data_IF_963682805627
#
_entry.id   IF_963682805627
#
_cell.length_a   1.000
_cell.length_b   1.000
_cell.length_c   1.000
_cell.angle_alpha   90.00
_cell.angle_beta   90.00
_cell.angle_gamma   90.00
#
_symmetry.space_group_name_H-M   'P 1'
#
loop_
_entity.id
_entity.type
_entity.pdbx_description
1 polymer ?
#
# COMPACT_ATOMS: atom_id res chain seq x y z
N UNK A 1 -11.72 16.50 5.55
CA UNK A 1 -11.39 15.30 6.34
C UNK A 1 -11.33 15.59 7.78
N UNK A 2 -11.09 16.78 8.51
CA UNK A 2 -11.17 17.31 9.62
C UNK A 2 -11.88 16.67 10.15
N UNK A 3 -13.37 16.61 9.61
CA UNK A 3 -14.70 16.12 10.57
C UNK A 3 -14.62 14.60 11.16
N UNK A 4 -14.12 13.90 10.19
CA UNK A 4 -13.96 12.38 9.98
C UNK A 4 -12.61 12.19 11.70
N UNK A 5 -12.04 12.81 11.33
CA UNK A 5 -10.59 12.32 12.10
C UNK A 5 -10.99 12.73 13.29
N UNK A 6 -11.64 14.23 13.73
CA UNK A 6 -12.22 14.58 15.05
C UNK A 6 -13.32 13.27 15.59
N UNK A 7 -14.29 12.75 14.79
CA UNK A 7 -14.98 11.80 15.09
C UNK A 7 -14.71 10.47 15.73
N UNK A 8 -13.58 10.24 15.12
CA UNK A 8 -12.25 8.94 15.26
C UNK A 8 -11.93 9.61 16.27
N UNK A 9 -10.88 10.53 16.63
CA UNK A 9 -10.53 10.94 17.66
C UNK A 9 -11.19 10.85 19.10
N UNK A 10 -12.57 11.51 19.38
CA UNK A 10 -13.39 11.51 20.04
C UNK A 10 -14.33 9.90 20.50
N UNK A 11 -13.64 8.79 19.31
CA UNK A 11 -14.21 7.38 19.59
C UNK A 11 -12.94 6.86 20.53
N UNK A 12 -11.86 7.00 19.74
CA UNK A 12 -10.60 6.70 20.84
C UNK A 12 -10.58 7.15 22.00
N UNK A 13 -10.87 8.57 22.51
CA UNK A 13 -10.79 9.09 23.75
C UNK A 13 -11.85 8.65 24.95
N UNK A 14 -13.00 8.30 24.22
CA UNK A 14 -14.44 7.55 25.21
C UNK A 14 -13.68 5.75 25.51
N UNK A 15 -13.04 5.64 24.46
CA UNK A 15 -12.05 4.33 25.12
C UNK A 15 -11.19 4.12 25.37
N UNK A 16 -10.73 4.48 26.51
CA UNK A 16 -8.86 4.90 26.51
C UNK A 16 -8.02 3.18 26.69
N UNK A 17 -9.13 2.57 26.97
CA UNK A 17 -8.35 1.17 27.52
C UNK A 17 -8.53 -0.31 26.02
N UNK A 18 -9.20 0.45 25.10
CA UNK A 18 -9.60 -0.61 24.11
C UNK A 18 -9.03 -0.40 22.43
N UNK A 19 -8.64 -1.41 22.51
CA UNK A 19 -7.87 -1.65 20.87
C UNK A 19 -8.81 -1.91 20.15
N UNK A 20 -8.53 -1.40 18.89
CA UNK A 20 -9.43 -1.83 17.78
C UNK A 20 -8.48 -2.36 16.43
N UNK A 21 -9.38 -3.65 15.59
CA UNK A 21 -8.92 -3.89 14.45
C UNK A 21 -9.91 -3.32 13.49
N UNK A 22 -9.21 -2.63 12.53
CA UNK A 22 -9.35 -2.13 11.56
C UNK A 22 -8.87 -2.17 10.08
N UNK A 23 -9.38 -2.56 8.74
CA UNK A 23 -8.97 -1.91 7.41
C UNK A 23 -9.11 -0.29 6.98
N UNK A 24 -7.87 0.25 6.57
CA UNK A 24 -7.82 1.26 6.81
C UNK A 24 -7.60 2.19 5.25
N UNK A 25 -8.68 2.27 4.78
CA UNK A 25 -9.05 2.23 3.41
C UNK A 25 -8.48 4.05 3.15
N UNK A 26 -8.84 4.83 4.13
CA UNK A 26 -7.49 6.42 4.40
C UNK A 26 -7.21 6.86 5.45
N UNK A 27 -6.28 7.27 5.67
CA UNK A 27 -5.71 7.16 6.45
C UNK A 27 -6.03 8.62 7.30
N UNK A 28 -6.01 8.82 8.92
CA UNK A 28 -5.98 9.83 9.17
C UNK A 28 -4.79 10.22 9.99
N UNK A 29 -4.28 11.23 10.27
CA UNK A 29 -2.95 11.67 11.10
C UNK A 29 -2.89 10.68 12.17
N UNK A 30 -3.87 10.68 13.29
CA UNK A 30 -4.24 9.85 14.17
C UNK A 30 -4.49 8.13 14.10
N UNK A 31 -4.47 7.68 13.01
CA UNK A 31 -4.52 6.24 12.51
C UNK A 31 -3.32 5.39 12.75
N UNK A 32 -1.81 6.41 12.84
CA UNK A 32 -1.24 5.39 12.63
C UNK A 32 -0.03 5.51 14.08
N UNK A 33 -0.66 6.56 14.76
CA UNK A 33 -0.06 6.86 16.41
C UNK A 33 0.88 5.52 16.88
N UNK A 34 -0.30 4.81 17.12
CA UNK A 34 -0.14 3.53 17.94
C UNK A 34 -0.62 2.36 17.76
N UNK A 35 -0.34 2.30 16.13
CA UNK A 35 -0.62 0.96 15.34
C UNK A 35 0.04 -0.12 15.24
N UNK A 36 -0.34 -1.15 15.25
CA UNK A 36 0.22 -2.59 14.89
C UNK A 36 -0.07 -3.39 13.61
N UNK A 37 0.36 -3.98 12.62
CA UNK A 37 0.03 -5.18 11.63
C UNK A 37 -0.56 -6.33 12.79
N UNK A 38 -2.01 -6.55 12.37
CA UNK A 38 -2.68 -7.50 12.83
C UNK A 38 -3.29 -8.23 11.47
N UNK A 39 -2.67 -9.65 11.24
CA UNK A 39 -2.49 -10.00 9.60
C UNK A 39 -2.58 -8.66 9.01
N UNK A 40 -3.80 -8.43 7.75
CA UNK A 40 -4.00 -7.91 6.38
C UNK A 40 -4.25 -6.48 7.29
N UNK A 41 -5.20 -6.75 7.77
CA UNK A 41 -5.43 -5.17 8.93
C UNK A 41 -4.80 -4.51 10.49
N UNK A 42 -5.52 -3.47 10.50
CA UNK A 42 -4.46 -2.71 11.83
C UNK A 42 -5.15 -3.25 13.26
N UNK A 43 -4.05 -3.53 14.08
CA UNK A 43 -4.71 -3.22 15.40
C UNK A 43 -4.54 -1.38 15.91
N UNK A 44 -4.86 -0.83 15.99
CA UNK A 44 -5.04 0.47 16.60
C UNK A 44 -5.22 0.06 18.33
N UNK A 45 -4.17 1.72 18.78
CA UNK A 45 -4.31 1.57 20.20
C UNK A 45 -3.62 0.46 20.61
N UNK A 46 -2.60 -0.04 20.25
CA UNK A 46 -1.76 -1.52 20.80
C UNK A 46 -1.93 -1.08 22.17
N UNK A 47 -2.21 -1.62 23.13
CA UNK A 47 -2.70 -2.07 23.89
C UNK A 47 -0.99 -2.90 25.11
N UNK A 48 -1.40 -4.04 24.41
CA UNK A 48 -0.17 -5.45 24.63
C UNK A 48 1.29 -4.56 23.95
N UNK A 49 2.29 -4.66 25.01
CA UNK A 49 3.81 -4.53 24.50
C UNK A 49 4.02 -4.95 23.57
N UNK A 50 3.54 -6.77 23.26
CA UNK A 50 3.89 -7.78 22.79
C UNK A 50 3.56 -7.56 21.11
N UNK A 51 2.45 -6.54 21.17
CA UNK A 51 1.70 -6.07 20.16
C UNK A 51 2.46 -4.83 19.62
N UNK A 52 3.12 -3.96 20.07
CA UNK A 52 3.69 -3.00 19.72
C UNK A 52 4.24 -2.71 18.52
N UNK A 53 4.60 -2.08 17.42
CA UNK A 53 5.13 -2.29 16.21
C UNK A 53 6.63 -2.48 16.35
N UNK A 54 7.72 -3.01 16.62
CA UNK A 54 8.99 -2.75 16.63
C UNK A 54 9.60 -3.35 15.10
N UNK A 55 10.77 -3.23 15.06
CA UNK A 55 11.96 -3.82 13.99
C UNK A 55 11.54 -5.16 13.46
N UNK A 56 11.19 -6.41 14.77
CA UNK A 56 11.20 -7.52 14.28
C UNK A 56 9.49 -7.70 13.41
N UNK A 57 8.55 -7.23 14.63
CA UNK A 57 7.41 -7.01 13.67
C UNK A 57 7.11 -6.13 12.49
N UNK A 58 7.64 -5.50 12.17
CA UNK A 58 7.68 -4.71 10.49
C UNK A 58 8.40 -5.86 9.57
N UNK A 59 9.34 -6.59 10.03
CA UNK A 59 10.01 -7.79 9.28
C UNK A 59 8.80 -8.94 9.13
N UNK A 60 8.22 -9.33 10.85
CA UNK A 60 6.99 -10.15 10.42
C UNK A 60 5.55 -9.58 8.96
N UNK A 61 5.25 -8.82 9.20
CA UNK A 61 4.53 -7.95 8.06
C UNK A 61 5.10 -8.18 7.16
N UNK A 62 5.88 -7.61 6.75
CA UNK A 62 7.11 -8.07 5.26
C UNK A 62 6.94 -9.36 4.90
N UNK A 63 7.06 -10.61 5.57
CA UNK A 63 7.51 -12.16 5.88
C UNK A 63 5.37 -12.54 5.48
N UNK A 64 4.69 -11.85 6.24
CA UNK A 64 3.02 -12.27 5.84
C UNK A 64 2.62 -11.75 4.29
N UNK A 65 3.18 -10.45 4.00
CA UNK A 65 2.60 -10.19 2.56
C UNK A 65 3.46 -10.78 1.56
N UNK A 66 4.49 -11.40 1.98
CA UNK A 66 5.44 -12.25 0.92
C UNK A 66 4.41 -13.63 0.58
N UNK A 67 4.23 -14.20 2.00
CA UNK A 67 3.45 -15.25 1.57
C UNK A 67 1.90 -15.07 1.37
N UNK A 68 1.68 -14.25 1.60
CA UNK A 68 0.26 -13.57 0.89
C UNK A 68 0.61 -13.70 -0.54
N UNK A 69 1.31 -13.12 -1.28
CA UNK A 69 1.85 -13.05 -2.41
C UNK A 69 1.70 -14.54 -3.30
N UNK A 70 2.72 -15.36 -2.67
CA UNK A 70 2.83 -16.48 -2.80
C UNK A 70 1.73 -17.51 -3.16
N UNK A 71 0.79 -17.44 -2.14
CA UNK A 71 -0.84 -17.93 -2.02
C UNK A 71 -1.66 -17.69 -2.98
N UNK A 72 -1.67 -16.13 -3.21
CA UNK A 72 -2.71 -15.38 -4.01
C UNK A 72 -2.35 -15.66 -5.91
N UNK A 73 -1.18 -15.90 -5.67
CA UNK A 73 -0.45 -16.17 -7.33
C UNK A 73 0.04 -17.45 -7.62
N UNK A 74 -0.28 -18.56 -6.76
CA UNK A 74 -0.37 -20.17 -7.04
C UNK A 74 -1.95 -20.39 -6.85
N UNK A 75 -2.44 -19.86 -6.27
CA UNK A 75 -4.06 -20.09 -6.83
C UNK A 75 -4.63 -19.75 -7.79
N UNK A 76 -5.25 -20.68 -8.89
CA UNK A 76 -5.47 -20.04 -10.38
C UNK A 76 -6.72 -19.06 -10.17
N UNK A 77 -7.47 -19.31 -9.49
CA UNK A 77 -8.68 -18.58 -9.49
C UNK A 77 -8.69 -16.85 -9.02
N UNK A 78 -7.58 -17.09 -7.95
CA UNK A 78 -7.03 -15.86 -7.31
C UNK A 78 -6.45 -15.30 -8.09
N UNK A 79 -5.04 -15.56 -8.62
CA UNK A 79 -4.46 -15.12 -9.74
C UNK A 79 -5.21 -14.64 -11.08
N UNK A 80 -6.70 -14.79 -11.50
CA UNK A 80 -7.15 -14.56 -12.77
C UNK A 80 -8.12 -13.50 -11.73
N UNK A 81 -8.37 -13.35 -11.03
CA UNK A 81 -9.26 -12.32 -10.34
C UNK A 81 -8.73 -10.85 -9.70
N UNK A 82 -9.13 -10.00 -10.91
CA UNK A 82 -8.38 -8.71 -10.44
C UNK A 82 -9.10 -8.04 -8.85
N UNK A 83 -10.38 -7.92 -8.83
CA UNK A 83 -10.63 -7.57 -7.85
C UNK A 83 -10.28 -8.06 -6.20
N UNK A 84 -10.12 -9.66 -5.38
CA UNK A 84 -9.34 -9.73 -4.72
C UNK A 84 -8.00 -9.29 -4.95
N UNK A 85 -7.13 -9.52 -5.94
CA UNK A 85 -5.75 -9.20 -5.74
C UNK A 85 -5.55 -7.23 -5.46
N UNK A 86 -6.34 -7.12 -5.96
CA UNK A 86 -6.57 -5.09 -5.68
C UNK A 86 -6.85 -4.92 -4.67
N UNK A 87 -7.72 -5.39 -3.65
CA UNK A 87 -7.99 -5.23 -2.31
C UNK A 87 -7.00 -5.55 -1.74
N UNK A 88 -6.62 -7.01 -1.56
CA UNK A 88 -5.20 -7.57 -1.18
C UNK A 88 -3.80 -6.07 -1.38
N UNK A 89 -3.70 -6.08 -2.44
CA UNK A 89 -2.57 -5.06 -2.70
C UNK A 89 -2.12 -3.80 -2.02
N UNK A 90 -4.04 -3.11 -2.20
CA UNK A 90 -4.62 -1.93 -1.55
C UNK A 90 -4.23 -2.28 0.14
N UNK A 91 -4.19 -3.12 0.42
CA UNK A 91 -4.32 -2.82 2.19
C UNK A 91 -3.11 -3.45 2.19
N UNK A 92 -2.14 -4.09 1.75
CA UNK A 92 -0.69 -4.59 1.81
C UNK A 92 -0.08 -2.81 1.65
N UNK A 93 -0.63 -1.95 0.62
CA UNK A 93 0.38 -0.52 0.38
C UNK A 93 -0.28 0.55 1.41
N UNK A 94 -0.98 0.18 2.36
CA UNK A 94 -1.65 1.05 3.63
C UNK A 94 -0.95 0.75 4.49
N UNK A 95 -0.28 -0.57 4.81
CA UNK A 95 0.56 -1.21 5.99
C UNK A 95 1.74 -0.52 5.55
N UNK A 96 2.24 -0.42 4.27
CA UNK A 96 3.11 -0.08 3.50
C UNK A 96 3.73 1.66 4.08
N UNK A 97 2.16 2.04 4.76
CA UNK A 97 1.99 3.67 5.14
C UNK A 97 2.91 4.05 6.33
N UNK A 98 2.23 2.47 6.84
CA UNK A 98 2.22 2.80 8.38
C UNK A 98 3.96 2.78 8.71
N UNK A 99 4.64 2.09 7.89
CA UNK A 99 5.81 1.03 8.37
C UNK A 99 7.02 2.52 7.59
N UNK A 100 6.09 3.38 6.75
CA UNK A 100 6.93 4.64 6.31
C UNK A 100 7.02 5.36 7.76
N UNK A 101 5.59 6.01 8.06
CA UNK A 101 5.57 6.48 9.10
C UNK A 101 6.21 6.45 10.20
N UNK A 102 6.61 4.96 10.70
CA UNK A 102 7.31 4.53 11.99
C UNK A 102 8.94 4.08 11.38
N UNK A 103 9.48 4.80 10.33
CA UNK A 103 10.62 4.90 9.87
C UNK A 103 11.40 3.50 9.60
N UNK A 104 10.30 2.63 9.01
CA UNK A 104 10.43 1.34 8.85
C UNK A 104 10.58 1.87 7.00
N UNK A 105 11.66 2.05 6.59
CA UNK A 105 11.06 2.55 5.17
C UNK A 105 11.91 1.46 4.28
N UNK A 106 12.65 0.34 4.96
CA UNK A 106 13.00 -0.67 3.78
C UNK A 106 11.98 -1.32 4.01
N UNK A 107 11.30 -2.01 5.13
CA UNK A 107 9.87 -3.14 5.24
C UNK A 107 9.17 -2.26 4.34
N UNK A 108 8.88 -1.00 4.42
CA UNK A 108 7.72 -0.59 3.53
C UNK A 108 7.94 -0.46 2.09
N UNK A 109 9.09 -0.68 1.25
CA UNK A 109 9.52 -0.98 0.14
C UNK A 109 9.03 -2.24 -0.05
N UNK A 110 9.91 -3.13 0.83
CA UNK A 110 9.60 -4.65 0.13
C UNK A 110 8.26 -5.02 0.46
N UNK A 111 7.36 -4.49 1.43
CA UNK A 111 5.91 -4.35 0.97
C UNK A 111 5.09 -3.91 -0.01
N UNK A 112 5.45 -2.24 -0.68
CA UNK A 112 5.22 -1.93 -1.32
C UNK A 112 5.23 -2.67 -2.67
N UNK A 113 6.38 -3.57 -3.09
CA UNK A 113 6.98 -4.85 -4.13
C UNK A 113 5.80 -5.44 -3.89
N UNK A 114 5.65 -6.49 -3.03
CA UNK A 114 5.02 -7.65 -2.47
C UNK A 114 3.57 -7.01 -2.90
N UNK A 115 2.66 -5.94 -2.77
CA UNK A 115 1.41 -5.02 -3.04
C UNK A 115 1.71 -5.01 -4.67
N UNK A 116 2.89 -4.44 -5.32
CA UNK A 116 2.54 -4.66 -6.75
C UNK A 116 2.95 -5.85 -7.20
N UNK A 117 3.25 -6.90 -7.10
CA UNK A 117 3.52 -8.08 -7.44
C UNK A 117 2.10 -8.57 -7.13
N UNK A 118 1.48 -8.78 -6.12
CA UNK A 118 -0.24 -9.09 -6.14
C UNK A 118 -1.18 -8.35 -6.55
N UNK A 119 -1.09 -6.86 -7.23
CA UNK A 119 -1.83 -6.15 -8.31
C UNK A 119 -1.26 -5.48 -8.72
N UNK A 120 -0.55 -6.07 -10.17
CA UNK A 120 -0.24 -5.15 -11.47
C UNK A 120 -1.12 -4.33 -11.56
N UNK A 121 -0.75 -2.87 -11.32
CA UNK A 121 -1.78 -1.73 -11.98
C UNK A 121 -2.63 -1.79 -10.59
N UNK A 122 -2.19 -1.98 -9.70
CA UNK A 122 -3.26 -1.41 -8.64
C UNK A 122 -2.85 0.03 -7.94
N UNK A 123 -3.40 1.17 -8.55
CA UNK A 123 -3.20 2.63 -8.08
C UNK A 123 -2.34 2.62 -6.90
N UNK A 124 -2.66 2.22 -5.88
CA UNK A 124 -2.18 2.31 -4.39
C UNK A 124 -1.14 2.06 -4.18
N UNK A 125 -0.81 0.59 -4.75
CA UNK A 125 0.65 0.05 -4.89
C UNK A 125 1.49 0.87 -5.79
N UNK A 126 1.19 0.93 -6.38
CA UNK A 126 2.14 1.43 -8.08
C UNK A 126 2.54 2.63 -7.49
N UNK A 127 1.43 4.26 -7.64
CA UNK A 127 2.00 5.02 -6.63
C UNK A 127 2.72 5.49 -5.48
N UNK A 128 2.34 4.45 -4.49
CA UNK A 128 3.12 4.71 -3.64
C UNK A 128 4.66 4.37 -3.51
N UNK A 129 4.70 2.89 -4.30
CA UNK A 129 6.28 2.78 -4.86
C UNK A 129 7.20 3.90 -5.75
N UNK A 130 6.07 4.18 -6.77
CA UNK A 130 6.85 5.14 -7.55
C UNK A 130 7.17 6.39 -6.41
N UNK A 131 6.57 6.54 -5.70
CA UNK A 131 6.90 8.24 -4.86
C UNK A 131 7.91 7.62 -3.87
N UNK A 132 8.04 6.60 -3.04
CA UNK A 132 8.82 6.56 -2.78
C UNK A 132 10.24 6.22 -3.16
N UNK A 133 10.33 5.83 -4.24
CA UNK A 133 11.68 5.48 -5.27
C UNK A 133 12.45 6.77 -5.17
N UNK A 134 10.73 7.94 -5.66
CA UNK A 134 11.71 9.25 -6.24
C UNK A 134 11.63 9.78 -5.26
N UNK A 135 11.37 9.91 -4.04
CA UNK A 135 11.88 10.36 -2.78
C UNK A 135 13.51 10.07 -2.44
N UNK A 136 13.76 8.72 -2.55
CA UNK A 136 14.87 8.09 -2.16
C UNK A 136 15.77 8.75 -3.89
N UNK A 137 15.27 9.42 -4.40
CA UNK A 137 16.16 9.55 -5.63
C UNK A 137 16.26 8.81 -6.91
N UNK A 138 15.80 7.53 -6.45
CA UNK A 138 15.88 5.73 -7.67
C UNK A 138 15.32 6.49 -8.58
N UNK A 139 15.20 7.33 -9.56
CA UNK A 139 14.63 7.20 -10.74
C UNK A 139 14.81 6.61 -11.35
N UNK A 140 15.46 5.72 -11.89
CA UNK A 140 15.60 4.61 -13.17
C UNK A 140 15.12 3.82 -12.66
N UNK A 141 15.31 3.14 -11.38
CA UNK A 141 14.00 2.31 -10.75
C UNK A 141 12.73 2.65 -10.67
N UNK A 142 12.14 3.93 -10.73
CA UNK A 142 11.08 4.29 -10.59
C UNK A 142 10.33 4.28 -12.11
N UNK A 143 11.49 4.64 -12.80
CA UNK A 143 10.79 4.71 -14.59
C UNK A 143 10.51 2.94 -14.92
N UNK A 144 11.45 2.39 -14.48
CA UNK A 144 11.35 0.71 -15.14
C UNK A 144 10.03 0.06 -14.12
N UNK A 145 9.72 0.53 -13.11
CA UNK A 145 8.32 -0.29 -12.61
C UNK A 145 7.26 0.69 -13.02
N UNK A 146 7.30 1.97 -13.43
CA UNK A 146 6.09 2.68 -14.20
C UNK A 146 5.84 2.01 -15.84
N UNK A 147 6.95 1.82 -16.64
CA UNK A 147 6.97 1.36 -17.47
C UNK A 147 6.39 0.07 -17.52
N UNK A 148 6.87 -1.02 -16.54
CA UNK A 148 6.43 -2.36 -16.44
C UNK A 148 5.53 -2.37 -16.35
N UNK A 149 4.29 -1.55 -15.18
CA UNK A 149 3.20 -1.41 -14.95
C UNK A 149 2.15 -0.79 -16.06
N UNK A 150 2.49 -0.07 -17.15
CA UNK A 150 1.95 0.09 -18.39
C UNK A 150 1.74 -0.66 -19.28
N UNK A 151 3.18 -1.37 -19.66
CA UNK A 151 3.41 -2.72 -20.21
C UNK A 151 2.39 -4.28 -19.50
N UNK A 152 1.99 -4.30 -18.54
CA UNK A 152 1.12 -5.73 -17.94
C UNK A 152 -0.01 -5.48 -17.25
N UNK A 153 -0.47 -3.59 -17.14
CA UNK A 153 -1.75 -3.08 -16.71
C UNK A 153 -3.03 -4.22 -17.68
N UNK A 154 -3.49 -4.95 -16.90
CA UNK A 154 -4.92 -4.79 -17.42
C UNK A 154 -5.47 -4.21 -18.49
N UNK A 155 -6.45 -4.86 -19.18
CA UNK A 155 -6.99 -4.25 -20.51
C UNK A 155 -8.21 -3.56 -19.71
N UNK A 156 -8.76 -2.55 -20.44
CA UNK A 156 -9.78 -1.73 -20.55
C UNK A 156 -11.05 -2.35 -19.46
N UNK A 157 -11.20 -3.11 -20.32
CA UNK A 157 -12.60 -4.15 -19.87
C UNK A 157 -12.62 -4.63 -18.58
N UNK A 158 -11.76 -5.28 -18.17
CA UNK A 158 -11.38 -6.29 -16.87
C UNK A 158 -11.11 -4.92 -15.68
N UNK A 159 -10.71 -3.70 -15.89
CA UNK A 159 -10.49 -2.88 -15.18
C UNK A 159 -12.06 -1.79 -14.53
N UNK A 160 -12.62 -2.21 -15.92
CA UNK A 160 -14.09 -1.55 -15.70
C UNK A 160 -14.80 -1.46 -14.28
N UNK A 161 -15.09 -3.37 -14.44
CA UNK A 161 -15.75 -3.38 -12.60
C UNK A 161 -15.18 -2.77 -11.98
N UNK A 162 -13.82 -2.52 -11.86
CA UNK A 162 -13.07 -2.01 -10.47
C UNK A 162 -13.45 -0.57 -10.41
N UNK A 163 -12.60 0.17 -11.32
CA UNK A 163 -12.52 1.59 -11.48
C UNK A 163 -13.98 2.59 -12.24
N UNK A 164 -15.19 1.48 -12.44
CA UNK A 164 -16.00 2.24 -13.62
C UNK A 164 -15.59 2.65 -14.79
N UNK A 165 -16.24 3.59 -15.47
CA UNK A 165 -15.80 4.35 -16.77
C UNK A 165 -14.99 4.66 -16.73
N UNK A 166 -13.85 5.25 -15.67
CA UNK A 166 -12.52 5.90 -15.91
C UNK A 166 -11.39 5.04 -15.30
N UNK A 167 -10.77 4.07 -16.10
CA UNK A 167 -9.77 3.73 -15.68
C UNK A 167 -8.46 4.56 -15.50
N UNK A 168 -8.45 5.44 -14.57
CA UNK A 168 -8.09 6.59 -14.06
C UNK A 168 -6.05 6.16 -14.02
N UNK A 169 -5.47 5.25 -14.31
CA UNK A 169 -4.17 4.82 -14.32
C UNK A 169 -3.60 4.99 -15.15
N UNK A 170 -3.44 4.80 -16.61
CA UNK A 170 -2.72 5.28 -17.85
C UNK A 170 -2.41 6.62 -17.76
N UNK A 171 -3.30 7.89 -17.45
CA UNK A 171 -2.85 9.07 -17.86
C UNK A 171 -1.64 9.35 -16.93
N UNK A 172 -2.08 9.56 -15.60
CA UNK A 172 -1.20 9.58 -14.84
C UNK A 172 0.10 9.18 -14.68
N UNK A 173 -0.22 7.38 -15.05
CA UNK A 173 0.87 6.59 -15.27
C UNK A 173 2.31 6.99 -15.93
N UNK A 174 1.70 7.49 -17.52
CA UNK A 174 2.21 8.13 -18.66
C UNK A 174 3.04 9.61 -18.21
N UNK A 175 2.03 10.33 -17.65
CA UNK A 175 2.57 11.78 -16.69
C UNK A 175 4.02 10.97 -15.95
N UNK A 176 3.76 10.40 -15.13
CA UNK A 176 4.91 9.71 -14.10
C UNK A 176 6.27 9.45 -15.07
N UNK A 177 6.25 9.07 -15.91
CA UNK A 177 6.97 8.29 -16.69
C UNK A 177 7.77 9.71 -17.67
N UNK A 178 7.36 10.48 -18.15
CA UNK A 178 7.87 11.62 -18.70
C UNK A 178 8.51 12.35 -17.51
N UNK A 179 8.08 12.63 -16.24
CA UNK A 179 7.98 13.32 -15.30
C UNK A 179 9.88 12.37 -14.58
N UNK A 180 9.73 11.02 -15.09
CA UNK A 180 11.00 10.19 -14.21
C UNK A 180 12.08 10.37 -15.49
N UNK A 181 11.86 10.72 -16.64
CA UNK A 181 12.43 10.58 -17.44
C UNK A 181 13.44 11.94 -17.46
N UNK A 182 12.53 13.08 -17.15
CA UNK A 182 13.37 14.91 -17.10
C UNK A 182 14.11 14.52 -16.03
N UNK A 183 13.83 13.83 -14.80
CA UNK A 183 14.61 13.74 -13.26
C UNK A 183 15.70 13.17 -14.05
N UNK A 184 15.92 11.56 -14.64
CA UNK A 184 17.25 10.84 -14.83
C UNK A 184 17.89 11.15 -15.82
N UNK A 185 17.34 12.61 -16.77
CA UNK A 185 18.63 13.13 -17.33
C UNK A 185 19.05 14.21 -17.11
N UNK A 186 18.33 15.00 -16.17
CA UNK A 186 19.17 16.31 -15.09
C UNK A 186 20.02 15.82 -13.90
N UNK A 187 20.23 14.46 -13.77
CA UNK A 187 21.50 14.34 -12.76
C UNK A 187 22.64 14.04 -13.84
#
# INVERSE_FOLDING_TARGET
MAINERLFQMLLEKNPDTSFAMEVSFPFLSTYADAAPLGPILELRVQDENNALTRERAGQSVEYWRATAEKLLSDPEAAESLFPRFAYAKVAAEQADLLLKRGYAAEAEQTLRFANEIGPGSPEAVFRLLNLLNEQGRFAEALAVAENTVRTLPPKDRLRPIFGHNPGLNGPLLNAIEALKRLQKGK
#
